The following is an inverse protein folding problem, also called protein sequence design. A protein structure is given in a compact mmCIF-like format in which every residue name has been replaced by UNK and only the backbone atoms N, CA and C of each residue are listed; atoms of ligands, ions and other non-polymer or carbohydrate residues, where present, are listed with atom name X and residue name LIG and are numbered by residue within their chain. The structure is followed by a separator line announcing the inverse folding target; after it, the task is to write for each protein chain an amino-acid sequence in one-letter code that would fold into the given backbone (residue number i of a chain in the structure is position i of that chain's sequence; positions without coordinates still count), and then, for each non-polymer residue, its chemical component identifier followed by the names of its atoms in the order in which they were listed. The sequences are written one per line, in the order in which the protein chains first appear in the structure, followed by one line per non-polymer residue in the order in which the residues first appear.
data_IF_440387276982
#
_entry.id   IF_440387276982
#
_cell.length_a   1.000
_cell.length_b   1.000
_cell.length_c   1.000
_cell.angle_alpha   90.00
_cell.angle_beta   90.00
_cell.angle_gamma   90.00
#
_symmetry.space_group_name_H-M   'P 1'
#
loop_
_entity.id
_entity.type
_entity.pdbx_description
1 polymer ?
#
# COMPACT_ATOMS: atom_id res chain seq x y z
N UNK A 1 -4.90 29.34 46.34
CA UNK A 1 -5.28 29.16 47.57
C UNK A 1 -5.93 28.54 47.92
N UNK A 2 -7.10 27.26 47.75
CA UNK A 2 -7.84 26.61 47.91
C UNK A 2 -7.94 25.11 48.28
N UNK A 3 -7.65 24.86 48.62
CA UNK A 3 -7.95 23.29 49.25
C UNK A 3 -9.26 22.29 48.64
N UNK A 4 -8.64 21.37 48.13
CA UNK A 4 -10.00 20.86 47.78
C UNK A 4 -9.66 19.58 48.96
N UNK A 5 -10.83 19.34 50.15
CA UNK A 5 -10.70 18.09 51.16
C UNK A 5 -10.84 16.72 50.27
N UNK A 6 -10.31 15.66 50.45
CA UNK A 6 -10.37 14.25 50.21
C UNK A 6 -11.06 13.61 51.13
N UNK A 7 -12.57 13.10 51.25
CA UNK A 7 -13.27 12.28 51.84
C UNK A 7 -12.45 11.20 52.72
N UNK A 8 -12.38 10.68 53.82
CA UNK A 8 -12.01 9.78 54.34
C UNK A 8 -12.45 8.13 54.10
N UNK A 9 -11.48 7.26 53.76
CA UNK A 9 -11.73 5.80 53.78
C UNK A 9 -12.70 4.95 54.53
N UNK A 10 -13.94 4.40 53.94
CA UNK A 10 -14.45 3.98 54.71
C UNK A 10 -14.37 2.48 55.33
N UNK A 11 -14.49 2.52 56.42
CA UNK A 11 -14.26 0.97 57.13
C UNK A 11 -14.63 -0.49 55.97
N UNK A 12 -14.22 -1.07 56.66
CA UNK A 12 -14.59 -2.64 55.76
C UNK A 12 -15.80 -3.23 56.75
N UNK A 13 -16.83 -3.36 55.74
CA UNK A 13 -17.96 -3.87 56.51
C UNK A 13 -17.64 -5.13 56.98
N UNK A 14 -18.41 -5.77 58.67
CA UNK A 14 -17.66 -6.51 59.16
C UNK A 14 -18.68 -7.40 58.94
N UNK A 15 -18.77 -9.16 58.37
CA UNK A 15 -19.57 -10.04 57.98
C UNK A 15 -20.40 -10.14 59.65
N UNK A 16 -21.71 -10.32 59.41
CA UNK A 16 -22.59 -10.48 60.51
C UNK A 16 -22.19 -11.81 61.19
N UNK A 17 -22.06 -11.87 62.43
CA UNK A 17 -21.76 -13.11 63.23
C UNK A 17 -23.12 -14.04 63.21
N UNK A 18 -23.16 -15.70 62.74
CA UNK A 18 -23.95 -16.68 62.74
C UNK A 18 -23.77 -17.06 64.29
N UNK A 19 -25.30 -16.72 64.80
CA UNK A 19 -25.88 -17.21 65.74
C UNK A 19 -26.02 -18.36 65.69
N UNK A 20 -26.26 -19.23 66.88
CA UNK A 20 -26.41 -21.05 67.21
C UNK A 20 -27.94 -21.28 66.51
N UNK A 21 -28.72 -22.07 66.19
CA UNK A 21 -29.76 -22.78 66.07
C UNK A 21 -30.77 -22.08 65.03
N UNK A 22 -30.65 -22.78 64.55
CA UNK A 22 -32.12 -22.28 63.34
C UNK A 22 -32.41 -23.40 62.09
N UNK A 23 -33.04 -24.64 62.66
CA UNK A 23 -32.98 -25.58 61.63
C UNK A 23 -33.92 -25.49 60.53
N UNK A 24 -33.49 -25.23 59.10
CA UNK A 24 -34.43 -25.33 58.29
C UNK A 24 -35.88 -25.90 58.35
N UNK A 25 -36.89 -25.26 58.03
CA UNK A 25 -37.85 -26.02 57.50
C UNK A 25 -37.88 -26.92 56.71
N UNK A 26 -38.18 -28.19 57.17
CA UNK A 26 -38.84 -29.83 56.08
C UNK A 26 -38.48 -29.20 54.96
N UNK A 27 -37.12 -30.05 54.38
CA UNK A 27 -37.33 -30.81 53.40
C UNK A 27 -38.32 -31.73 53.06
N UNK A 28 -39.16 -31.96 51.90
CA UNK A 28 -40.26 -32.86 52.00
C UNK A 28 -39.18 -34.33 51.74
N UNK A 29 -39.56 -35.15 53.01
CA UNK A 29 -39.33 -36.65 52.94
C UNK A 29 -38.31 -37.73 52.12
N UNK A 30 -37.20 -37.79 52.01
CA UNK A 30 -36.84 -39.12 50.92
C UNK A 30 -37.32 -40.18 51.81
N UNK A 31 -38.06 -40.35 50.74
CA UNK A 31 -38.39 -41.97 51.23
C UNK A 31 -37.16 -42.51 51.19
N UNK A 32 -36.45 -43.26 52.40
CA UNK A 32 -35.17 -43.87 52.54
C UNK A 32 -35.66 -45.08 52.39
N UNK A 33 -35.40 -46.09 51.04
CA UNK A 33 -35.75 -47.18 50.73
C UNK A 33 -35.22 -47.52 49.58
N UNK A 34 -34.38 -46.46 48.44
CA UNK A 34 -34.19 -46.50 46.99
C UNK A 34 -32.66 -46.49 46.91
N UNK A 35 -32.05 -48.06 46.10
CA UNK A 35 -30.31 -47.93 45.64
C UNK A 35 -29.32 -46.02 45.54
N UNK A 36 -29.24 -45.56 46.03
CA UNK A 36 -28.25 -44.63 45.93
C UNK A 36 -27.87 -44.48 44.47
N UNK A 37 -27.53 -45.62 43.82
CA UNK A 37 -27.04 -45.88 42.61
C UNK A 37 -28.24 -45.06 41.66
N UNK A 38 -29.55 -45.41 41.99
CA UNK A 38 -30.51 -45.51 41.40
C UNK A 38 -31.17 -43.93 41.14
N UNK A 39 -30.83 -43.60 42.39
CA UNK A 39 -30.93 -41.77 42.90
C UNK A 39 -30.21 -41.22 41.90
N UNK A 40 -29.00 -41.52 41.67
CA UNK A 40 -27.53 -41.26 40.86
C UNK A 40 -28.36 -41.07 39.30
N UNK A 41 -28.57 -42.58 39.37
CA UNK A 41 -28.80 -42.54 37.08
C UNK A 41 -30.36 -41.43 37.36
N UNK A 42 -31.44 -41.36 38.04
CA UNK A 42 -32.42 -40.46 37.87
C UNK A 42 -32.07 -39.16 37.97
N UNK A 43 -30.87 -38.88 38.54
CA UNK A 43 -30.16 -37.15 38.65
C UNK A 43 -29.32 -36.87 37.07
N UNK A 44 -28.73 -38.06 36.50
CA UNK A 44 -28.04 -37.97 35.48
C UNK A 44 -29.50 -38.09 34.10
N UNK A 45 -29.99 -38.73 34.14
CA UNK A 45 -31.60 -38.78 32.94
C UNK A 45 -31.93 -37.67 33.10
N UNK A 46 -32.45 -36.53 34.41
CA UNK A 46 -33.25 -35.58 34.56
C UNK A 46 -32.16 -34.51 34.01
N UNK A 47 -30.81 -34.65 34.33
CA UNK A 47 -29.73 -33.17 33.52
C UNK A 47 -29.57 -34.01 31.93
N UNK A 48 -29.91 -34.82 31.49
CA UNK A 48 -30.09 -34.97 29.79
C UNK A 48 -30.98 -34.30 29.07
N UNK A 49 -30.82 -33.00 29.28
CA UNK A 49 -31.43 -32.33 28.80
C UNK A 49 -30.97 -31.79 27.13
N UNK A 50 -29.58 -32.71 27.02
CA UNK A 50 -28.78 -32.52 25.79
C UNK A 50 -28.14 -33.62 25.81
N UNK A 51 -28.00 -34.55 24.65
CA UNK A 51 -27.14 -35.61 25.02
C UNK A 51 -25.98 -35.17 24.27
N UNK A 52 -24.95 -35.67 24.88
CA UNK A 52 -23.87 -35.79 24.21
C UNK A 52 -23.72 -36.10 22.79
N UNK A 53 -24.19 -36.35 21.77
CA UNK A 53 -24.42 -36.30 20.61
C UNK A 53 -25.12 -34.86 20.20
N UNK A 54 -26.07 -34.34 20.81
CA UNK A 54 -26.77 -32.89 20.30
C UNK A 54 -25.80 -32.04 20.97
N UNK A 55 -25.19 -32.20 21.89
CA UNK A 55 -23.72 -31.06 22.28
C UNK A 55 -23.00 -31.25 21.37
N UNK A 56 -22.29 -32.09 20.75
CA UNK A 56 -21.52 -32.11 19.84
C UNK A 56 -22.04 -31.35 18.45
N UNK A 57 -23.06 -31.55 18.11
CA UNK A 57 -24.16 -31.29 16.80
C UNK A 57 -24.43 -29.59 17.14
N UNK A 58 -24.22 -29.33 17.93
CA UNK A 58 -24.75 -27.61 18.01
C UNK A 58 -22.56 -27.27 18.05
N UNK A 59 -22.07 -27.59 19.04
CA UNK A 59 -20.67 -27.22 18.45
C UNK A 59 -20.09 -27.02 17.37
N UNK A 60 -20.05 -28.30 16.93
CA UNK A 60 -20.20 -28.82 15.21
C UNK A 60 -20.50 -27.76 14.00
N UNK A 61 -21.60 -27.32 14.29
CA UNK A 61 -22.83 -26.34 13.65
C UNK A 61 -22.31 -25.03 13.85
N UNK A 62 -22.19 -24.45 15.02
CA UNK A 62 -22.16 -23.05 15.38
C UNK A 62 -20.60 -22.78 14.67
N UNK A 63 -19.26 -23.77 15.37
CA UNK A 63 -18.37 -23.35 15.01
C UNK A 63 -17.97 -23.51 13.29
N UNK A 64 -18.43 -24.46 12.72
CA UNK A 64 -19.07 -24.73 11.58
C UNK A 64 -19.11 -23.55 10.75
N UNK A 65 -20.50 -22.96 11.04
CA UNK A 65 -20.96 -21.49 10.63
C UNK A 65 -20.37 -20.76 10.87
N UNK A 66 -19.53 -19.86 11.65
CA UNK A 66 -18.88 -19.51 12.09
C UNK A 66 -17.52 -19.65 11.27
N UNK A 67 -16.70 -20.43 10.87
CA UNK A 67 -15.76 -20.40 9.75
C UNK A 67 -15.94 -20.35 8.66
N UNK A 68 -17.37 -20.89 7.79
CA UNK A 68 -17.77 -20.47 6.11
C UNK A 68 -17.73 -19.17 6.88
N UNK A 69 -18.72 -18.68 7.71
CA UNK A 69 -18.72 -17.09 7.85
C UNK A 69 -17.54 -16.54 7.90
N UNK A 70 -16.54 -16.72 8.47
CA UNK A 70 -15.19 -16.18 8.45
C UNK A 70 -14.44 -16.19 6.58
N UNK A 71 -14.82 -17.16 6.32
CA UNK A 71 -14.13 -17.27 5.18
C UNK A 71 -14.86 -16.77 4.05
N UNK A 72 -16.21 -16.66 3.84
CA UNK A 72 -17.24 -15.62 3.03
C UNK A 72 -16.86 -14.13 3.17
N UNK A 73 -16.61 -13.55 4.18
CA UNK A 73 -16.24 -12.07 5.02
C UNK A 73 -14.62 -11.95 4.45
N UNK A 74 -13.80 -13.12 4.31
CA UNK A 74 -12.18 -12.87 4.07
C UNK A 74 -12.25 -13.05 2.79
N UNK A 75 -13.03 -13.83 1.77
CA UNK A 75 -13.33 -13.68 0.37
C UNK A 75 -13.68 -12.36 0.13
N UNK A 76 -14.63 -11.41 0.44
CA UNK A 76 -15.12 -9.75 0.16
C UNK A 76 -14.49 -9.11 0.64
N UNK A 77 -13.89 -9.12 1.85
CA UNK A 77 -12.80 -7.90 2.43
C UNK A 77 -11.32 -7.83 1.96
N UNK A 78 -10.87 -8.89 1.27
CA UNK A 78 -9.46 -8.89 1.48
C UNK A 78 -9.35 -8.47 -0.39
N UNK A 79 -9.78 -8.25 -1.33
CA UNK A 79 -9.32 -7.54 -2.38
C UNK A 79 -8.41 -6.60 -2.14
N UNK A 80 -6.77 -6.74 -2.08
CA UNK A 80 -5.66 -5.95 -1.70
C UNK A 80 -5.99 -5.06 -2.59
N UNK A 81 -5.66 -3.44 -2.31
CA UNK A 81 -5.69 -2.26 -2.89
C UNK A 81 -4.56 -2.77 -4.35
N UNK A 82 -5.07 -2.73 -5.62
CA UNK A 82 -4.52 -3.33 -6.75
C UNK A 82 -4.59 -4.37 -7.27
N UNK A 83 -5.29 -5.23 -6.79
CA UNK A 83 -5.51 -6.29 -7.17
C UNK A 83 -6.81 -5.90 -8.19
N UNK A 84 -6.81 -7.05 -9.46
CA UNK A 84 -7.42 -6.35 -10.69
C UNK A 84 -9.12 -6.29 -9.75
N UNK A 85 -9.89 -5.38 -10.45
CA UNK A 85 -11.37 -4.99 -10.39
C UNK A 85 -11.82 -6.45 -10.05
N UNK A 86 -13.57 -6.12 -9.19
CA UNK A 86 -14.05 -7.39 -9.16
C UNK A 86 -14.74 -8.37 -10.47
N UNK A 87 -14.43 -7.56 -11.39
CA UNK A 87 -14.39 -7.86 -13.08
C UNK A 87 -13.07 -8.44 -13.66
N UNK A 88 -12.08 -8.79 -12.86
CA UNK A 88 -10.58 -9.43 -13.44
C UNK A 88 -10.13 -8.63 -14.05
N UNK A 89 -10.24 -6.99 -14.23
CA UNK A 89 -10.25 -6.26 -15.22
C UNK A 89 -8.76 -5.09 -15.09
N UNK A 90 -7.90 -4.97 -15.74
CA UNK A 90 -6.54 -4.17 -15.98
C UNK A 90 -6.99 -2.81 -15.70
N UNK A 91 -6.18 -1.74 -14.68
CA UNK A 91 -7.06 -0.42 -14.12
C UNK A 91 -6.70 0.25 -15.47
N UNK A 92 -7.49 1.15 -15.81
CA UNK A 92 -7.76 1.90 -17.21
C UNK A 92 -7.21 3.17 -17.04
N UNK A 93 -6.16 3.81 -17.74
CA UNK A 93 -5.43 4.86 -17.86
C UNK A 93 -6.26 6.40 -17.67
N UNK A 94 -5.79 6.35 -16.36
CA UNK A 94 -6.73 7.88 -16.14
C UNK A 94 -5.56 9.16 -16.20
N UNK A 95 -6.21 10.17 -16.82
CA UNK A 95 -5.81 11.06 -17.28
C UNK A 95 -5.39 11.93 -15.27
N UNK A 96 -4.56 12.59 -14.55
CA UNK A 96 -4.24 13.03 -13.24
C UNK A 96 -3.97 14.78 -13.95
N UNK A 97 -3.37 15.24 -14.62
CA UNK A 97 -3.31 16.58 -14.76
C UNK A 97 -2.58 16.88 -16.19
N UNK A 98 -3.24 17.86 -16.99
CA UNK A 98 -2.79 18.45 -17.82
C UNK A 98 -1.20 19.03 -17.98
N UNK A 99 -0.43 19.28 -16.80
CA UNK A 99 0.85 19.37 -16.49
C UNK A 99 1.27 19.62 -15.10
N UNK A 100 2.71 18.81 -14.67
CA UNK A 100 2.51 18.64 -13.63
C UNK A 100 4.47 19.30 -13.17
N UNK A 101 4.96 20.97 -12.97
CA UNK A 101 6.08 21.58 -12.85
C UNK A 101 6.98 21.20 -11.95
N UNK A 102 8.29 20.93 -12.01
CA UNK A 102 9.28 20.85 -10.82
C UNK A 102 8.73 21.09 -9.74
N UNK A 103 8.67 20.61 -8.50
CA UNK A 103 8.97 20.91 -7.34
C UNK A 103 6.92 20.93 -6.79
N UNK A 104 5.74 19.89 -7.45
CA UNK A 104 4.51 20.49 -7.46
C UNK A 104 4.29 18.49 -7.26
N UNK A 105 3.39 18.35 -6.60
CA UNK A 105 2.10 17.58 -6.14
C UNK A 105 1.27 17.27 -6.31
N UNK A 106 0.47 16.60 -6.75
CA UNK A 106 -1.01 16.46 -6.98
C UNK A 106 -1.53 14.98 -6.21
N UNK A 107 -2.71 15.23 -5.38
CA UNK A 107 -3.66 13.90 -5.03
C UNK A 107 -4.45 13.48 -5.85
N UNK A 108 -4.30 12.31 -6.04
CA UNK A 108 -5.61 11.61 -6.83
C UNK A 108 -5.97 10.18 -6.36
N UNK A 109 -7.21 10.08 -7.42
CA UNK A 109 -7.52 8.27 -7.04
C UNK A 109 -7.63 7.67 -7.93
N UNK A 110 -6.65 6.27 -7.49
CA UNK A 110 -6.21 5.44 -9.12
C UNK A 110 -5.90 4.31 -8.09
N UNK A 111 -6.07 2.70 -8.29
CA UNK A 111 -6.98 2.61 -9.55
C UNK A 111 -8.26 2.57 -9.39
N UNK A 112 -8.79 2.98 -8.82
CA UNK A 112 -9.99 2.93 -7.79
C UNK A 112 -10.58 4.28 -7.26
N UNK A 113 -12.11 5.12 -7.18
CA UNK A 113 -12.78 6.11 -6.51
C UNK A 113 -11.32 5.94 -4.78
N UNK A 114 -11.66 4.96 -4.39
CA UNK A 114 -11.21 4.86 -2.79
C UNK A 114 -9.51 4.53 -2.68
N UNK A 115 -8.80 4.52 -4.52
CA UNK A 115 -7.39 4.59 -4.04
C UNK A 115 -6.94 5.68 -3.76
N UNK A 116 -6.70 6.53 -2.59
CA UNK A 116 -5.52 7.24 -2.65
C UNK A 116 -4.34 7.46 -2.87
N UNK A 117 -3.96 8.27 -4.10
CA UNK A 117 -2.24 8.28 -4.24
C UNK A 117 -2.11 9.98 -4.32
N UNK A 118 -0.54 9.77 -4.92
CA UNK A 118 -0.21 11.47 -4.55
C UNK A 118 0.99 11.05 -6.17
N UNK A 119 0.83 12.10 -6.90
CA UNK A 119 2.15 12.10 -7.98
C UNK A 119 2.58 13.75 -7.05
N UNK A 120 4.27 13.48 -7.61
CA UNK A 120 5.12 14.42 -7.17
C UNK A 120 6.22 14.85 -8.42
N UNK A 121 6.19 15.55 -9.33
CA UNK A 121 7.22 16.00 -9.92
C UNK A 121 8.73 16.77 -8.99
N UNK A 122 9.81 15.98 -8.73
CA UNK A 122 10.90 16.31 -8.28
C UNK A 122 11.31 17.45 -8.44
N UNK A 123 12.53 17.90 -7.85
CA UNK A 123 12.71 19.07 -8.16
C UNK A 123 13.40 19.39 -9.61
N UNK A 124 14.44 17.86 -9.02
CA UNK A 124 15.53 17.86 -10.33
C UNK A 124 14.51 17.56 -12.18
N UNK A 125 12.89 17.25 -11.72
CA UNK A 125 11.86 16.77 -13.13
C UNK A 125 11.71 15.25 -12.90
N UNK A 126 12.32 14.76 -11.70
CA UNK A 126 11.75 13.47 -12.26
C UNK A 126 10.30 12.85 -11.91
N UNK A 127 9.54 12.65 -12.67
CA UNK A 127 7.93 12.06 -12.18
C UNK A 127 8.23 10.82 -11.59
N UNK A 128 7.34 10.81 -10.29
CA UNK A 128 6.63 9.61 -9.18
C UNK A 128 5.71 9.94 -8.37
N UNK A 129 4.78 8.46 -8.25
CA UNK A 129 4.04 8.46 -8.21
C UNK A 129 3.60 7.01 -6.98
N UNK A 130 2.78 7.14 -6.09
CA UNK A 130 2.82 6.46 -4.97
C UNK A 130 1.75 6.12 -4.69
N UNK A 131 0.85 4.99 -3.73
CA UNK A 131 -0.24 5.27 -2.91
C UNK A 131 -0.06 6.59 -2.08
N UNK A 132 -1.22 7.20 -1.28
CA UNK A 132 -1.17 7.90 -0.31
C UNK A 132 -1.71 7.49 1.25
N UNK A 133 -1.69 6.29 1.02
CA UNK A 133 -1.94 5.18 2.29
C UNK A 133 -0.60 4.34 2.78
N UNK A 134 -0.89 4.92 3.88
CA UNK A 134 0.59 4.46 4.91
C UNK A 134 0.30 3.14 5.19
N UNK A 135 1.52 2.46 4.59
CA UNK A 135 1.86 0.81 4.91
C UNK A 135 1.96 0.38 6.55
N UNK A 136 1.74 1.49 7.70
CA UNK A 136 1.41 0.76 8.76
C UNK A 136 0.17 1.34 9.16
N UNK A 137 -0.99 1.95 8.83
CA UNK A 137 -2.24 1.67 9.72
C UNK A 137 -3.39 2.61 8.72
N UNK A 138 -3.01 2.78 7.30
CA UNK A 138 -3.54 2.94 6.27
C UNK A 138 -4.32 4.53 6.23
N UNK A 139 -3.60 5.66 7.50
CA UNK A 139 -2.92 7.21 7.15
C UNK A 139 -2.72 7.47 6.14
N UNK A 140 -3.48 8.85 5.71
CA UNK A 140 -2.67 9.64 4.67
C UNK A 140 -1.44 9.63 4.52
N UNK A 141 -0.66 9.54 3.33
CA UNK A 141 0.85 10.44 2.89
C UNK A 141 0.47 11.65 2.41
N UNK A 142 1.84 12.61 2.93
CA UNK A 142 1.89 14.05 2.25
C UNK A 142 3.18 14.01 1.98
N UNK A 143 3.03 14.44 0.91
CA UNK A 143 4.74 14.88 0.39
C UNK A 143 4.74 16.56 1.27
N UNK A 144 6.15 16.64 1.67
CA UNK A 144 6.32 17.63 2.31
C UNK A 144 7.93 18.39 1.67
N UNK A 145 7.53 19.06 0.82
CA UNK A 145 8.59 19.58 -0.53
C UNK A 145 9.77 20.38 0.36
N UNK A 146 9.63 20.50 1.43
CA UNK A 146 10.38 21.46 3.02
C UNK A 146 11.36 20.41 2.78
N UNK A 147 11.49 19.83 2.86
CA UNK A 147 11.92 18.64 3.91
C UNK A 147 13.06 17.78 2.91
N UNK A 148 14.55 18.12 2.83
CA UNK A 148 15.57 17.68 2.11
C UNK A 148 15.08 17.92 0.87
N UNK A 149 16.36 17.96 0.02
CA UNK A 149 16.44 18.83 -0.88
C UNK A 149 15.57 17.99 -2.62
N UNK A 150 14.56 16.92 -2.27
CA UNK A 150 13.79 16.55 -2.93
C UNK A 150 12.11 16.60 -2.24
N UNK A 151 12.50 16.65 -1.18
CA UNK A 151 11.19 17.00 -0.34
C UNK A 151 10.78 15.16 0.68
N UNK A 152 10.15 14.82 1.16
CA UNK A 152 9.83 14.02 1.89
C UNK A 152 8.46 13.11 1.63
N UNK A 153 8.13 12.17 1.93
CA UNK A 153 6.52 11.70 1.90
C UNK A 153 6.66 10.97 3.40
N UNK A 154 5.53 11.53 4.41
CA UNK A 154 5.18 11.82 5.60
C UNK A 154 3.98 11.67 6.39
N UNK A 155 3.49 10.50 7.16
CA UNK A 155 2.52 10.19 7.40
C UNK A 155 2.28 10.55 8.67
N UNK A 156 1.91 11.29 9.19
CA UNK A 156 1.72 12.09 10.36
C UNK A 156 1.16 11.18 11.85
N UNK A 157 0.66 10.52 11.53
CA UNK A 157 -0.38 9.39 12.70
C UNK A 157 1.12 8.63 13.33
N UNK A 158 1.80 8.66 12.87
CA UNK A 158 2.84 7.49 13.75
C UNK A 158 4.35 7.94 13.39
N UNK A 159 4.50 9.07 12.64
CA UNK A 159 5.69 9.62 12.29
C UNK A 159 5.95 9.00 11.32
N UNK A 160 5.47 8.19 10.37
CA UNK A 160 6.21 7.27 9.07
C UNK A 160 7.00 8.75 8.07
N UNK A 161 8.21 7.74 7.47
CA UNK A 161 8.62 8.78 6.92
C UNK A 161 9.06 7.82 5.71
N UNK A 162 8.95 8.33 4.31
CA UNK A 162 9.24 7.70 3.11
C UNK A 162 10.48 8.20 2.01
N UNK A 163 11.37 7.73 1.04
CA UNK A 163 11.93 8.57 0.68
C UNK A 163 11.57 9.26 -0.70
N UNK A 164 11.37 10.14 -0.76
CA UNK A 164 10.50 11.35 -1.73
C UNK A 164 10.38 10.32 -3.34
N UNK A 165 11.72 9.77 -3.91
CA UNK A 165 12.14 9.27 -5.29
C UNK A 165 11.94 7.86 -4.98
N UNK A 166 12.30 7.32 -4.32
CA UNK A 166 12.30 5.45 -4.03
C UNK A 166 10.64 5.20 -3.70
N UNK A 167 10.17 5.65 -2.65
CA UNK A 167 8.93 5.01 -2.13
C UNK A 167 9.69 4.55 -0.45
N UNK A 168 10.53 4.44 -0.33
CA UNK A 168 11.23 3.24 0.72
C UNK A 168 10.61 3.81 2.41
N UNK A 169 11.01 3.29 2.97
CA UNK A 169 10.75 3.86 4.51
C UNK A 169 11.98 4.21 4.81
N UNK A 170 12.27 5.06 5.43
CA UNK A 170 13.28 5.31 6.14
C UNK A 170 13.22 6.13 7.56
N UNK A 171 11.74 6.21 7.78
CA UNK A 171 12.00 5.89 9.49
C UNK A 171 10.47 6.03 10.00
N UNK A 172 10.02 5.54 11.03
CA UNK A 172 8.79 5.15 11.44
C UNK A 172 8.75 3.79 11.91
N UNK A 173 7.77 3.61 12.09
CA UNK A 173 6.89 2.26 12.17
C UNK A 173 6.35 1.46 10.85
N UNK A 174 6.09 1.88 9.73
CA UNK A 174 5.65 1.44 8.44
C UNK A 174 6.81 0.43 8.56
N UNK A 175 6.10 -0.93 8.17
CA UNK A 175 7.38 -1.98 7.93
C UNK A 175 7.43 -2.02 6.46
N UNK A 176 7.31 -1.79 5.37
CA UNK A 176 7.25 -1.75 3.86
C UNK A 176 7.19 -0.27 3.22
N UNK A 177 7.93 -0.24 1.71
CA UNK A 177 7.53 0.96 1.62
C UNK A 177 6.34 1.13 0.77
N UNK A 178 5.91 2.34 0.04
CA UNK A 178 4.93 2.50 -0.44
C UNK A 178 4.58 2.19 -1.57
N UNK A 179 3.09 1.05 -1.74
CA UNK A 179 2.73 0.97 -3.56
C UNK A 179 3.37 2.09 -4.67
N UNK A 180 4.12 1.80 -5.64
CA UNK A 180 4.23 2.47 -6.93
C UNK A 180 2.95 2.91 -7.53
N UNK A 181 2.34 4.30 -7.93
CA UNK A 181 1.58 4.46 -8.78
C UNK A 181 2.42 4.65 -10.47
N UNK A 182 2.33 3.85 -11.39
CA UNK A 182 2.71 4.31 -12.58
C UNK A 182 2.44 5.48 -13.69
N UNK A 183 3.64 6.51 -13.31
CA UNK A 183 2.88 7.55 -14.02
C UNK A 183 3.79 7.58 -15.48
N UNK A 184 2.88 8.29 -16.25
CA UNK A 184 3.71 8.30 -17.71
C UNK A 184 3.32 9.93 -18.25
N UNK A 185 4.32 10.68 -18.58
CA UNK A 185 4.60 11.94 -19.22
C UNK A 185 4.37 11.46 -20.81
N UNK A 186 2.88 12.35 -21.92
CA UNK A 186 2.90 12.35 -23.17
C UNK A 186 3.58 13.24 -23.54
N UNK A 187 3.55 13.46 -25.18
CA UNK A 187 4.34 14.49 -25.37
C UNK A 187 3.80 15.87 -25.16
N UNK A 188 2.16 15.78 -25.20
CA UNK A 188 1.35 17.18 -25.13
C UNK A 188 1.84 17.53 -23.46
N UNK A 189 2.83 17.16 -22.53
CA UNK A 189 2.81 18.02 -20.91
C UNK A 189 1.62 16.54 -20.22
N UNK A 190 1.09 16.04 -20.69
CA UNK A 190 -0.08 15.75 -19.92
C UNK A 190 0.38 14.42 -19.37
N UNK A 191 -0.42 14.52 -17.81
CA UNK A 191 0.17 13.03 -17.01
C UNK A 191 -0.78 12.24 -17.21
N UNK A 192 -0.41 10.80 -16.41
CA UNK A 192 -1.54 9.42 -16.58
C UNK A 192 -0.77 8.91 -15.92
N UNK A 193 -1.50 8.31 -14.84
CA UNK A 193 -1.70 6.79 -14.19
C UNK A 193 -1.95 5.90 -14.90
N UNK A 194 -1.01 4.71 -15.15
CA UNK A 194 -1.25 3.65 -15.97
C UNK A 194 -1.27 2.11 -15.38
N UNK A 195 -0.64 2.13 -14.14
CA UNK A 195 -0.88 1.03 -13.29
C UNK A 195 -0.23 1.49 -12.16
N UNK A 196 -0.10 0.19 -11.21
CA UNK A 196 0.51 0.08 -9.67
C UNK A 196 0.98 -1.38 -9.81
N UNK A 197 2.34 -0.90 -8.53
CA UNK A 197 2.48 -1.59 -7.85
C UNK A 197 2.34 -2.47 -6.21
N UNK A 198 2.58 -3.21 -5.92
CA UNK A 198 2.44 -3.92 -4.73
C UNK A 198 3.64 -3.06 -3.75
N UNK A 199 4.00 -3.34 -2.35
CA UNK A 199 5.04 -2.69 -1.85
C UNK A 199 6.64 -3.35 -2.18
N UNK A 200 7.44 -3.27 -2.41
CA UNK A 200 8.83 -3.72 -2.64
C UNK A 200 8.57 -4.93 -3.91
N UNK A 201 7.77 -4.45 -4.87
CA UNK A 201 7.09 -4.73 -5.89
C UNK A 201 7.56 -3.93 -7.33
N UNK A 202 8.77 -4.82 -8.18
CA UNK A 202 9.12 -3.95 -9.36
C UNK A 202 8.14 -3.52 -10.45
N UNK A 203 7.99 -2.43 -10.83
CA UNK A 203 7.13 -1.76 -12.06
C UNK A 203 6.75 -3.08 -12.90
N UNK A 204 7.58 -3.41 -13.58
CA UNK A 204 7.65 -4.87 -14.34
C UNK A 204 6.84 -5.84 -13.77
N UNK A 205 6.84 -6.73 -13.01
CA UNK A 205 5.72 -7.32 -12.38
C UNK A 205 4.73 -7.06 -11.84
N UNK A 206 4.78 -5.61 -10.89
CA UNK A 206 3.31 -5.18 -11.20
C UNK A 206 2.31 -5.11 -12.46
N UNK A 207 3.31 -4.14 -13.42
CA UNK A 207 2.37 -4.28 -14.80
C UNK A 207 1.99 -5.91 -15.03
N UNK A 208 2.97 -6.97 -15.34
CA UNK A 208 2.86 -8.05 -15.59
C UNK A 208 1.75 -8.56 -14.87
N UNK A 209 1.86 -8.18 -13.81
CA UNK A 209 0.51 -9.16 -13.10
C UNK A 209 -0.90 -8.11 -13.46
N UNK A 210 -0.76 -7.20 -13.62
CA UNK A 210 -2.17 -6.21 -13.68
C UNK A 210 -2.68 -6.45 -15.74
N UNK A 211 -1.82 -6.77 -16.31
CA UNK A 211 -1.69 -6.57 -18.06
C UNK A 211 -1.31 -7.25 -18.28
N UNK A 212 -0.57 -8.47 -18.41
CA UNK A 212 -0.42 -9.92 -18.60
C UNK A 212 -1.19 -10.64 -19.53
N UNK A 213 -2.27 -11.02 -19.14
CA UNK A 213 -3.83 -11.64 -19.43
C UNK A 213 -4.56 -10.64 -20.55
N UNK A 214 -4.82 -9.22 -19.96
CA UNK A 214 -5.61 -8.57 -20.75
C UNK A 214 -5.10 -7.66 -22.18
N UNK A 215 -3.26 -7.79 -22.32
CA UNK A 215 -2.94 -7.11 -23.08
C UNK A 215 -1.36 -7.72 -23.10
N UNK A 216 -1.90 -8.65 -24.65
CA UNK A 216 -0.81 -9.62 -24.60
C UNK A 216 0.53 -8.59 -25.82
N UNK A 217 -0.03 -8.02 -26.31
CA UNK A 217 1.02 -6.24 -26.76
C UNK A 217 1.78 -6.17 -25.69
N UNK A 218 1.31 -5.48 -24.76
CA UNK A 218 1.98 -4.88 -24.00
C UNK A 218 2.88 -5.92 -23.27
N UNK A 219 2.70 -6.86 -22.52
CA UNK A 219 3.12 -8.17 -21.81
C UNK A 219 4.41 -8.71 -22.82
N UNK A 220 4.54 -8.89 -23.91
CA UNK A 220 5.33 -8.76 -24.69
C UNK A 220 6.86 -7.89 -24.66
N UNK A 221 5.80 -6.57 -24.72
CA UNK A 221 7.07 -5.58 -24.26
C UNK A 221 7.52 -5.24 -23.47
N UNK A 222 6.93 -5.66 -22.26
CA UNK A 222 7.39 -5.45 -20.72
C UNK A 222 7.66 -6.69 -20.75
N UNK A 223 8.15 -7.58 -21.46
CA UNK A 223 8.78 -8.87 -21.21
C UNK A 223 8.11 -9.94 -20.04
N UNK A 224 7.14 -9.86 -19.79
CA UNK A 224 6.11 -10.75 -19.00
C UNK A 224 6.85 -12.15 -18.74
N UNK A 225 6.93 -12.96 -17.69
CA UNK A 225 7.00 -13.92 -17.74
C UNK A 225 5.97 -15.25 -18.11
N UNK A 226 6.04 -16.10 -19.44
CA UNK A 226 5.13 -17.29 -19.67
C UNK A 226 4.26 -16.34 -21.23
N UNK A 227 4.59 -15.19 -21.44
CA UNK A 227 4.33 -14.61 -22.87
C UNK A 227 5.48 -15.45 -23.56
N UNK A 228 5.53 -16.36 -24.55
CA UNK A 228 6.05 -17.17 -24.91
C UNK A 228 6.85 -16.24 -26.26
N UNK A 229 8.15 -15.73 -26.47
CA UNK A 229 8.84 -15.60 -27.30
C UNK A 229 8.15 -15.76 -28.79
N UNK A 230 6.91 -15.35 -29.04
CA UNK A 230 6.30 -15.80 -30.34
C UNK A 230 6.12 -14.34 -31.03
N UNK A 231 7.11 -13.87 -31.83
CA UNK A 231 7.05 -12.74 -32.74
C UNK A 231 8.37 -12.39 -33.32
N UNK A 232 8.79 -13.25 -34.53
CA UNK A 232 9.88 -13.11 -35.46
C UNK A 232 10.17 -11.16 -35.17
N UNK A 233 11.70 -11.11 -34.75
CA UNK A 233 11.65 -9.70 -34.90
C UNK A 233 11.10 -9.39 -36.59
N UNK A 234 10.52 -7.86 -36.39
CA UNK A 234 10.62 -7.65 -37.99
C UNK A 234 11.73 -7.67 -38.65
N UNK A 235 11.92 -7.92 -39.83
CA UNK A 235 12.89 -7.66 -40.96
C UNK A 235 13.54 -6.20 -40.53
N UNK A 236 14.93 -6.36 -40.44
CA UNK A 236 14.89 -4.71 -40.33
C UNK A 236 15.19 -4.46 -41.79
N UNK A 237 13.88 -3.49 -42.03
CA UNK A 237 13.58 -2.82 -43.32
C UNK A 237 15.20 -2.62 -44.05
N UNK A 238 15.57 -2.79 -44.39
CA UNK A 238 17.13 -2.06 -44.91
C UNK A 238 16.64 -0.55 -45.64
N UNK A 239 17.43 -0.01 -44.59
CA UNK A 239 17.17 1.51 -45.07
C UNK A 239 18.69 1.15 -45.65
N UNK A 240 19.00 1.32 -46.73
CA UNK A 240 20.04 1.51 -47.29
C UNK A 240 20.90 2.87 -47.08
N UNK A 241 21.84 2.58 -45.76
CA UNK A 241 22.84 3.78 -45.52
C UNK A 241 23.17 4.24 -47.14
N UNK A 242 22.73 5.08 -47.74
CA UNK A 242 23.90 5.70 -48.92
C UNK A 242 24.93 6.51 -47.87
N UNK A 243 25.77 5.29 -48.23
CA UNK A 243 27.54 6.07 -47.86
C UNK A 243 27.55 7.69 -48.64
N UNK A 244 27.60 8.27 -47.86
CA UNK A 244 27.89 9.72 -48.84
C UNK A 244 29.82 9.79 -48.78
N UNK A 245 30.24 9.06 -49.71
CA UNK A 245 31.45 9.31 -50.18
C UNK A 245 32.20 10.68 -49.77
N UNK A 246 33.30 10.51 -49.27
CA UNK A 246 34.05 11.62 -48.65
C UNK A 246 34.66 12.51 -50.58
N UNK A 247 34.07 13.25 -51.09
CA UNK A 247 34.43 13.74 -51.85
C UNK A 247 35.90 14.10 -52.35
N UNK A 248 36.80 14.22 -53.48
CA UNK A 248 38.44 13.82 -53.22
C UNK A 248 39.08 15.55 -53.01
N UNK A 249 39.46 15.68 -51.63
CA UNK A 249 40.72 16.71 -51.96
C UNK A 249 41.56 17.00 -52.36
N UNK A 250 40.83 17.83 -52.99
CA UNK A 250 42.29 18.36 -54.07
C UNK A 250 43.51 19.43 -53.40
N UNK A 251 44.69 19.22 -54.21
CA UNK A 251 46.15 19.30 -53.09
C UNK A 251 46.24 21.12 -53.56
N UNK A 252 46.56 21.62 -52.30
CA UNK A 252 47.61 22.77 -52.11
C UNK A 252 48.23 23.87 -52.76
N UNK A 253 47.75 24.95 -52.77
CA UNK A 253 48.18 26.64 -53.14
C UNK A 253 48.57 27.23 -52.04
N UNK A 254 50.00 27.46 -51.74
CA UNK A 254 50.22 28.49 -50.91
C UNK A 254 50.23 29.89 -51.40
N UNK A 255 49.53 30.87 -50.55
CA UNK A 255 50.24 32.32 -50.50
C UNK A 255 50.18 33.04 -48.85
N UNK A 256 51.14 33.03 -48.79
CA UNK A 256 52.64 33.82 -47.35
C UNK A 256 51.80 35.21 -47.52
N UNK A 257 51.69 35.89 -47.11
CA UNK A 257 51.76 37.23 -46.40
C UNK A 257 52.10 37.56 -44.67
N UNK A 258 53.20 37.64 -44.15
CA UNK A 258 53.43 38.39 -43.33
C UNK A 258 52.66 39.67 -43.84
N UNK A 259 52.22 41.00 -42.53
CA UNK A 259 53.67 41.17 -41.36
C UNK A 259 52.26 42.07 -40.47
N UNK A 260 52.85 42.30 -39.53
CA UNK A 260 53.14 43.69 -38.59
C UNK A 260 51.71 44.39 -37.88
N UNK A 261 52.03 44.84 -36.38
CA UNK A 261 51.20 45.56 -35.83
C UNK A 261 50.58 45.43 -34.40
N UNK A 262 50.92 45.18 -33.45
CA UNK A 262 51.36 46.18 -32.48
C UNK A 262 49.72 47.37 -31.86
N UNK A 263 49.15 47.12 -30.90
CA UNK A 263 49.23 48.03 -29.72
C UNK A 263 48.10 47.67 -28.87
N UNK A 264 48.69 47.71 -27.61
CA UNK A 264 47.79 48.24 -26.08
C UNK A 264 46.20 47.95 -25.96
N UNK A 265 45.90 47.22 -25.25
CA UNK A 265 45.50 47.62 -23.23
C UNK A 265 45.96 49.09 -23.19
N UNK A 266 44.20 49.16 -22.49
CA UNK A 266 43.84 50.20 -21.68
C UNK A 266 42.40 50.15 -21.43
N UNK A 267 41.73 50.45 -20.17
CA UNK A 267 41.58 50.05 -18.77
C UNK A 267 40.46 50.32 -18.65
N UNK A 268 39.83 49.81 -16.96
CA UNK A 268 39.20 49.90 -16.34
C UNK A 268 38.12 51.19 -16.43
N UNK A 269 37.03 50.78 -15.83
CA UNK A 269 35.42 51.46 -15.21
C UNK A 269 34.50 51.18 -15.04
N UNK A 270 34.36 50.90 -13.55
CA UNK A 270 32.85 50.28 -12.85
C UNK A 270 32.52 51.44 -12.84
N UNK A 271 31.07 51.43 -12.18
CA UNK A 271 30.24 53.01 -12.38
C UNK A 271 29.40 53.94 -10.95
N UNK A 272 28.87 54.40 -11.28
CA UNK A 272 28.04 55.14 -10.22
C UNK A 272 26.67 54.66 -10.12
#
# INVERSE_FOLDING_TARGET
MTETDAPPPGDPKQPPTRGPGGTPPGAPGQPASGDPREALHDRIAADALTTRRDYLRIVATVSGGLAVGGLGVAGGILPRHGDPDEDGKAPAPKKIASQLLPGESIAFDYPDEEDRAVAVRLNDGTLVGYSAICTHLACAVLWRKDRGTEGELYCPCHEGVFDARSGEVTAGPPPRGLPKVVLTEQTDGSIWAVGTTRSGESIEHGLCRQFGEDRPDLASRLGCPGVRDGAEAPPASGAAARTVAPGPVAPGASRTRTRSGAGTSETSGSPA
#
